data_IF_161694524991
#
_entry.id   IF_161694524991
#
_cell.length_a   1.000
_cell.length_b   1.000
_cell.length_c   1.000
_cell.angle_alpha   90.00
_cell.angle_beta   90.00
_cell.angle_gamma   90.00
#
_symmetry.space_group_name_H-M   'P 1'
#
loop_
_entity.id
_entity.type
_entity.pdbx_description
1 polymer ?
#
# COMPACT_ATOMS: atom_id res chain seq x y z
N UNK A 1 -8.50 18.35 10.72
CA UNK A 1 -8.59 19.24 11.65
C UNK A 1 -7.38 18.80 12.11
N UNK A 2 -6.42 19.84 12.66
CA UNK A 2 -5.26 19.37 13.29
C UNK A 2 -4.77 18.82 14.37
N UNK A 3 -5.79 18.34 14.93
CA UNK A 3 -5.54 17.54 16.40
C UNK A 3 -5.50 16.46 15.85
N UNK A 4 -6.02 15.95 14.58
CA UNK A 4 -5.72 14.05 14.38
C UNK A 4 -4.51 14.36 13.29
N UNK A 5 -3.84 15.55 12.79
CA UNK A 5 -2.70 15.25 12.32
C UNK A 5 -1.45 15.50 12.97
N UNK A 6 -1.81 15.86 14.43
CA UNK A 6 -0.85 15.98 15.23
C UNK A 6 -0.65 14.16 15.88
N UNK A 7 -1.49 14.09 16.37
CA UNK A 7 -1.88 12.63 16.66
C UNK A 7 -1.23 11.51 16.25
N UNK A 8 -1.72 11.71 14.66
CA UNK A 8 -1.21 10.33 13.89
C UNK A 8 0.53 10.71 13.88
N UNK A 9 1.24 11.62 14.11
CA UNK A 9 2.57 11.81 13.72
C UNK A 9 3.02 11.48 15.30
N UNK A 10 2.60 11.73 16.16
CA UNK A 10 3.06 11.30 17.55
C UNK A 10 2.90 9.90 17.65
N UNK A 11 1.70 9.22 17.29
CA UNK A 11 2.00 8.01 17.39
C UNK A 11 2.70 6.86 16.68
N UNK A 12 3.31 7.24 15.49
CA UNK A 12 4.25 6.87 14.21
C UNK A 12 4.80 7.28 15.37
N UNK A 13 5.68 8.39 16.10
CA UNK A 13 6.92 8.53 16.66
C UNK A 13 7.05 7.79 17.94
N UNK A 14 6.23 7.72 18.27
CA UNK A 14 6.09 6.33 19.94
C UNK A 14 6.21 5.14 19.45
N UNK A 15 5.57 4.63 18.07
CA UNK A 15 5.76 3.64 17.74
C UNK A 15 7.18 2.87 17.31
N UNK A 16 7.78 4.34 16.43
CA UNK A 16 9.32 3.81 16.18
C UNK A 16 10.53 3.70 17.43
N UNK A 17 9.89 4.78 18.58
CA UNK A 17 10.73 4.04 19.44
C UNK A 17 10.27 2.85 20.94
N UNK A 18 9.33 2.59 20.34
CA UNK A 18 8.75 0.91 20.68
C UNK A 18 9.70 0.15 19.88
N UNK A 19 10.27 0.40 18.48
CA UNK A 19 10.63 -0.53 17.82
C UNK A 19 9.43 -1.65 17.08
N UNK A 20 8.38 -0.63 16.53
CA UNK A 20 7.20 -1.24 16.57
C UNK A 20 6.88 -0.82 14.91
N UNK A 21 6.20 -1.77 13.95
CA UNK A 21 6.32 -1.45 12.68
C UNK A 21 4.90 -0.58 12.58
N UNK A 22 5.38 0.12 11.17
CA UNK A 22 3.50 1.04 10.92
C UNK A 22 3.37 1.10 9.57
N UNK A 23 1.94 0.38 9.40
CA UNK A 23 1.33 0.39 8.29
C UNK A 23 0.18 1.24 8.14
N UNK A 24 0.25 2.25 7.07
CA UNK A 24 -0.59 3.50 6.91
C UNK A 24 -1.22 3.34 5.46
N UNK A 25 -2.74 3.48 5.73
CA UNK A 25 -3.77 3.89 4.74
C UNK A 25 -4.07 4.92 4.91
N UNK A 26 -2.93 5.92 3.76
CA UNK A 26 -3.22 7.73 4.06
C UNK A 26 -4.40 8.21 3.61
N UNK A 27 -4.42 9.20 4.58
CA UNK A 27 -6.04 9.86 4.07
C UNK A 27 -5.70 11.51 4.10
N UNK A 28 -6.43 12.48 3.43
CA UNK A 28 -6.39 13.76 3.43
C UNK A 28 -5.29 14.15 1.98
N UNK A 29 -4.99 15.59 2.46
CA UNK A 29 -3.80 16.29 1.45
C UNK A 29 -2.28 16.39 1.76
N UNK A 30 -1.84 16.06 2.89
CA UNK A 30 -0.97 16.14 3.55
C UNK A 30 0.05 15.04 3.93
N UNK A 31 0.63 14.20 3.68
CA UNK A 31 1.79 13.07 3.99
C UNK A 31 2.35 13.27 5.06
N UNK A 32 2.82 14.66 5.39
CA UNK A 32 4.19 14.78 5.99
C UNK A 32 3.99 13.71 7.53
N UNK A 33 2.71 13.97 8.02
CA UNK A 33 2.09 13.49 9.17
C UNK A 33 2.76 11.76 9.08
N UNK A 34 2.86 11.34 8.25
CA UNK A 34 3.31 9.86 8.02
C UNK A 34 4.74 9.83 7.83
N UNK A 35 5.50 10.36 8.31
CA UNK A 35 7.21 10.66 8.09
C UNK A 35 7.29 9.46 8.82
N UNK A 36 8.53 8.90 8.29
CA UNK A 36 9.45 7.56 9.82
C UNK A 36 8.32 6.64 9.44
N UNK A 37 7.37 6.40 9.11
CA UNK A 37 6.50 5.42 8.82
C UNK A 37 6.96 3.93 8.39
N UNK A 38 6.91 2.82 8.64
CA UNK A 38 7.29 1.68 7.48
C UNK A 38 6.80 1.42 6.49
N UNK A 39 5.44 2.04 6.30
CA UNK A 39 4.95 1.45 5.25
C UNK A 39 4.17 2.50 4.14
N UNK A 40 3.51 3.33 3.30
CA UNK A 40 2.68 4.06 3.65
C UNK A 40 1.92 3.92 2.26
N UNK A 41 0.46 3.08 2.16
CA UNK A 41 0.00 2.58 0.93
C UNK A 41 -0.98 3.34 0.80
N UNK A 42 -0.68 4.75 -0.49
CA UNK A 42 -2.13 5.53 -0.78
C UNK A 42 -2.40 4.65 -2.19
N UNK A 43 -3.37 4.79 -3.22
CA UNK A 43 -4.42 4.51 -4.09
C UNK A 43 -3.09 5.70 -4.70
N UNK A 44 -3.79 5.58 -6.55
CA UNK A 44 -3.13 6.47 -7.45
C UNK A 44 -3.45 7.96 -7.09
N UNK A 45 -4.80 8.21 -6.97
CA UNK A 45 -5.37 9.49 -6.95
C UNK A 45 -4.94 10.34 -5.66
N UNK A 46 -4.64 9.67 -4.68
CA UNK A 46 -4.34 9.88 -3.44
C UNK A 46 -2.67 10.51 -3.74
N UNK A 47 -2.07 9.93 -4.52
CA UNK A 47 -0.51 9.91 -4.72
C UNK A 47 -0.21 10.78 -5.66
N UNK A 48 -1.31 10.70 -6.96
CA UNK A 48 -0.98 11.80 -7.65
C UNK A 48 -1.40 13.48 -6.96
N UNK A 49 -2.35 13.18 -5.58
CA UNK A 49 -3.11 14.61 -5.36
C UNK A 49 -1.66 15.46 -4.72
N UNK A 50 -0.72 14.18 -3.84
CA UNK A 50 0.75 15.09 -3.63
C UNK A 50 1.89 15.38 -4.19
N UNK A 51 1.57 14.51 -5.40
CA UNK A 51 2.97 14.61 -6.50
C UNK A 51 2.88 15.28 -7.58
N UNK A 52 1.57 15.64 -7.98
CA UNK A 52 0.71 16.04 -9.27
C UNK A 52 1.04 14.33 -9.92
N UNK A 53 0.11 14.66 -11.57
CA UNK A 53 0.06 13.67 -12.18
C UNK A 53 1.65 13.69 -12.99
N UNK A 54 1.65 12.23 -13.06
CA UNK A 54 2.86 11.91 -13.80
C UNK A 54 2.61 11.97 -15.32
N UNK A 55 3.43 12.44 -16.68
CA UNK A 55 3.28 12.25 -18.01
C UNK A 55 3.57 10.70 -18.60
N UNK A 56 4.13 10.33 -18.05
CA UNK A 56 4.96 8.96 -18.58
C UNK A 56 5.17 7.85 -16.96
N UNK A 57 5.50 6.33 -17.46
CA UNK A 57 6.32 6.04 -16.12
C UNK A 57 7.40 5.96 -15.52
N UNK A 58 8.57 6.51 -16.32
CA UNK A 58 9.41 7.10 -15.48
C UNK A 58 9.27 8.12 -14.65
N UNK A 59 8.00 9.21 -15.29
CA UNK A 59 7.89 10.05 -13.89
C UNK A 59 7.19 9.73 -12.98
N UNK A 60 6.53 8.88 -13.49
CA UNK A 60 6.00 8.06 -12.02
C UNK A 60 6.73 7.40 -11.59
N UNK A 61 7.60 6.60 -11.44
CA UNK A 61 8.78 6.13 -10.78
C UNK A 61 9.88 6.84 -9.67
N UNK A 62 9.95 7.96 -10.62
CA UNK A 62 11.07 9.09 -10.11
C UNK A 62 10.17 9.88 -9.06
N UNK A 63 8.86 10.00 -9.02
CA UNK A 63 8.00 10.46 -8.31
C UNK A 63 7.58 9.98 -7.28
N UNK A 64 7.54 8.74 -7.28
CA UNK A 64 7.05 7.33 -6.12
C UNK A 64 8.90 7.89 -4.97
N UNK A 65 9.77 7.24 -6.00
CA UNK A 65 11.07 7.63 -5.10
C UNK A 65 11.21 8.43 -4.30
N UNK A 66 10.74 9.94 -4.86
CA UNK A 66 10.96 11.20 -4.26
C UNK A 66 10.09 11.35 -3.39
N UNK A 67 8.83 10.96 -3.04
CA UNK A 67 8.12 10.88 -1.93
C UNK A 67 8.37 10.00 -0.94
N UNK A 68 8.86 9.04 -0.96
CA UNK A 68 9.36 7.73 -0.54
C UNK A 68 10.45 8.61 0.25
N UNK A 69 11.36 9.43 -0.01
CA UNK A 69 12.87 9.50 0.80
C UNK A 69 12.33 10.67 0.87
N UNK A 70 11.19 11.84 0.70
CA UNK A 70 10.88 13.10 1.76
C UNK A 70 10.24 12.49 2.34
N UNK A 71 9.46 11.45 2.60
CA UNK A 71 8.44 11.17 4.41
C UNK A 71 10.26 9.79 4.70
N UNK A 72 10.89 9.85 4.36
CA UNK A 72 12.16 8.91 5.03
C UNK A 72 11.28 7.27 5.58
N UNK A 73 10.65 6.85 4.54
CA UNK A 73 9.34 5.96 4.89
C UNK A 73 10.68 4.90 4.17
N UNK A 74 10.28 3.63 5.14
CA UNK A 74 10.95 2.19 4.46
C UNK A 74 10.79 1.90 2.59
N UNK A 75 9.12 1.78 2.93
CA UNK A 75 8.12 1.56 1.98
C UNK A 75 7.39 2.37 1.47
N UNK A 76 6.96 2.66 0.20
CA UNK A 76 5.47 3.25 -0.64
C UNK A 76 4.92 2.42 -1.43
N UNK A 77 3.79 1.62 -1.07
CA UNK A 77 2.93 1.52 -2.42
C UNK A 77 1.98 1.43 -2.43
N UNK A 78 1.90 2.36 -3.69
CA UNK A 78 0.78 3.04 -4.29
C UNK A 78 -0.37 1.76 -5.42
N UNK A 79 -0.77 1.58 -5.20
CA UNK A 79 -2.17 0.81 -5.61
C UNK A 79 -2.88 1.84 -6.66
N UNK A 80 -3.24 0.88 -7.91
CA UNK A 80 -3.65 1.56 -9.33
C UNK A 80 -4.90 0.61 -9.81
N UNK A 81 -5.39 0.43 -8.91
CA UNK A 81 -6.97 -0.57 -9.22
C UNK A 81 -6.54 -1.71 -10.35
N UNK A 82 -7.15 -1.31 -11.67
CA UNK A 82 -6.54 -2.46 -12.91
C UNK A 82 -5.31 -2.38 -12.85
N UNK A 83 -4.62 -1.56 -12.72
CA UNK A 83 -3.03 -1.69 -13.16
C UNK A 83 -2.35 -2.31 -12.31
N UNK A 84 -2.63 -2.55 -11.10
CA UNK A 84 -1.75 -3.65 -10.18
C UNK A 84 -1.46 -3.06 -9.15
N UNK A 85 -0.24 -2.72 -8.59
CA UNK A 85 0.27 -2.38 -7.31
C UNK A 85 2.17 -1.52 -7.89
N UNK A 86 2.61 -0.67 -7.27
CA UNK A 86 3.97 -0.47 -8.07
C UNK A 86 4.38 -0.02 -6.50
N UNK A 87 5.42 -0.78 -6.14
CA UNK A 87 6.03 -0.76 -5.07
C UNK A 87 7.48 -0.01 -4.68
N UNK A 88 7.63 0.93 -4.26
CA UNK A 88 9.57 1.94 -3.81
C UNK A 88 9.43 1.44 -2.99
N UNK A 89 11.11 1.03 -2.48
CA UNK A 89 12.19 0.76 -1.48
C UNK A 89 13.46 1.20 -1.94
N UNK A 90 14.16 0.60 -0.65
CA UNK A 90 15.60 1.07 -1.54
C UNK A 90 16.15 0.03 -2.26
N UNK A 91 15.17 -0.85 -2.45
CA UNK A 91 16.17 -1.66 -3.70
C UNK A 91 15.54 -1.67 -5.17
N UNK A 92 14.91 -0.34 -5.35
CA UNK A 92 14.07 0.43 -5.96
C UNK A 92 12.86 0.23 -6.27
N UNK A 93 12.29 0.29 -7.57
CA UNK A 93 10.86 0.05 -7.93
C UNK A 93 10.79 -1.20 -8.21
N UNK A 94 9.73 -1.86 -7.77
CA UNK A 94 8.99 -3.13 -8.59
C UNK A 94 7.16 -2.93 -8.88
N UNK A 95 7.12 -3.35 -10.11
CA UNK A 95 5.58 -3.25 -9.98
C UNK A 95 5.05 -4.44 -10.37
N UNK A 96 3.85 -4.95 -9.90
CA UNK A 96 2.56 -6.21 -9.62
C UNK A 96 1.73 -5.83 -10.68
N UNK A 97 1.38 -6.40 -11.77
CA UNK A 97 0.40 -6.67 -12.76
C UNK A 97 -0.68 -7.04 -11.63
N UNK A 98 -2.31 -6.50 -11.95
CA UNK A 98 -3.23 -6.99 -11.87
C UNK A 98 -3.42 -8.43 -12.23
N UNK A 99 -3.73 -9.71 -11.35
CA UNK A 99 -4.03 -10.46 -12.09
C UNK A 99 -5.44 -10.86 -12.79
N UNK A 100 -6.70 -10.01 -12.18
CA UNK A 100 -7.42 -10.38 -12.81
C UNK A 100 -8.03 -8.32 -13.40
N UNK A 101 -8.93 -8.82 -14.61
CA UNK A 101 -8.91 -7.52 -15.75
C UNK A 101 -10.10 -7.09 -15.63
N UNK A 102 -11.50 -7.98 -15.40
CA UNK A 102 -12.86 -7.28 -14.85
C UNK A 102 -12.80 -7.17 -13.29
N UNK A 103 -13.24 -6.02 -12.82
CA UNK A 103 -13.33 -5.76 -11.64
C UNK A 103 -14.85 -5.39 -11.82
N UNK A 104 -15.56 -5.77 -10.44
CA UNK A 104 -16.87 -6.02 -10.48
C UNK A 104 -17.19 -4.79 -9.36
N UNK A 105 -16.47 -4.16 -8.42
CA UNK A 105 -16.30 -3.56 -6.80
C UNK A 105 -14.92 -3.06 -6.82
N UNK A 106 -14.67 -2.69 -6.75
CA UNK A 106 -13.11 -1.67 -5.76
C UNK A 106 -13.29 -1.60 -4.17
N UNK A 107 -14.44 -1.56 -3.82
CA UNK A 107 -15.09 -1.19 -2.48
C UNK A 107 -14.25 -2.59 -1.29
N UNK A 108 -13.44 -1.46 -0.25
CA UNK A 108 -12.71 -2.15 0.84
C UNK A 108 -11.51 -3.27 -0.07
N UNK A 109 -11.21 -3.02 -1.29
CA UNK A 109 -10.09 -3.96 -2.06
C UNK A 109 -8.54 -3.05 -0.94
N UNK A 110 -8.72 -1.82 -1.10
CA UNK A 110 -7.00 -1.23 -0.44
C UNK A 110 -7.10 -1.44 1.01
N UNK A 111 -8.50 -1.76 1.26
CA UNK A 111 -8.33 -2.35 3.31
C UNK A 111 -7.96 -3.95 3.47
N UNK A 112 -8.22 -4.76 2.01
CA UNK A 112 -7.78 -5.98 1.91
C UNK A 112 -6.23 -5.79 2.08
N UNK A 113 -5.51 -5.14 0.70
CA UNK A 113 -4.00 -5.45 0.80
C UNK A 113 -3.44 -4.77 1.74
N UNK A 114 -4.15 -3.97 2.73
CA UNK A 114 -3.09 -3.40 4.13
C UNK A 114 -2.86 -4.28 5.01
N UNK A 115 -4.42 -4.93 5.02
CA UNK A 115 -4.26 -6.27 6.02
C UNK A 115 -3.75 -6.68 5.92
N UNK A 116 -3.82 -7.78 4.70
CA UNK A 116 -2.98 -8.83 4.08
C UNK A 116 -1.42 -8.53 4.14
N UNK A 117 -1.48 -7.86 3.51
CA UNK A 117 0.13 -6.86 3.69
C UNK A 117 1.12 -7.24 5.12
N UNK A 118 0.39 -6.32 6.27
CA UNK A 118 0.96 -6.20 7.69
C UNK A 118 0.62 -7.79 7.95
N UNK A 119 -0.13 -8.36 8.06
CA UNK A 119 -0.09 -9.85 8.16
C UNK A 119 1.08 -10.65 8.04
N UNK A 120 1.52 -10.28 6.63
CA UNK A 120 2.64 -11.27 6.28
C UNK A 120 3.92 -11.01 6.37
N UNK A 121 3.92 -9.70 6.64
CA UNK A 121 5.41 -8.69 6.80
C UNK A 121 5.70 -9.12 8.60
N UNK A 122 4.70 -9.05 8.81
CA UNK A 122 5.12 -9.17 10.79
C UNK A 122 5.19 -10.56 10.68
N UNK A 123 4.09 -12.04 10.23
CA UNK A 123 4.81 -13.23 10.30
C UNK A 123 6.26 -13.67 9.16
N UNK A 124 6.99 -12.70 9.13
CA UNK A 124 8.23 -13.00 8.83
C UNK A 124 8.79 -12.68 7.51
N UNK A 125 7.53 -12.56 6.49
CA UNK A 125 7.50 -12.84 5.03
C UNK A 125 8.58 -11.67 4.20
N UNK A 126 9.06 -11.31 3.33
CA UNK A 126 9.67 -10.33 2.53
C UNK A 126 8.83 -9.35 2.13
N UNK A 127 8.54 -8.07 2.21
CA UNK A 127 7.87 -7.09 1.52
C UNK A 127 7.26 -7.22 0.14
N UNK A 128 7.97 -8.00 -0.88
CA UNK A 128 8.12 -8.59 -2.04
C UNK A 128 6.91 -9.64 -2.13
N UNK A 129 7.46 -10.64 -1.86
CA UNK A 129 6.32 -11.38 -1.05
C UNK A 129 5.02 -10.97 -0.50
N UNK A 130 4.78 -10.01 0.27
CA UNK A 130 3.76 -9.57 1.24
C UNK A 130 2.76 -8.46 0.23
N UNK A 131 3.57 -7.86 -0.92
CA UNK A 131 3.27 -7.35 -1.98
C UNK A 131 2.06 -8.36 -2.92
N UNK A 132 2.67 -9.25 -3.27
CA UNK A 132 2.06 -10.10 -3.97
C UNK A 132 1.42 -11.04 -3.82
N UNK A 133 1.10 -11.27 -2.14
CA UNK A 133 -0.06 -12.16 -1.91
C UNK A 133 -1.12 -10.93 -1.70
N UNK A 134 -0.59 -9.47 -1.36
CA UNK A 134 -1.96 -8.71 -0.73
C UNK A 134 -2.49 -8.35 -2.67
N UNK A 135 -1.96 -8.52 -3.39
CA UNK A 135 -2.18 -8.40 -4.87
C UNK A 135 -3.38 -9.49 -5.38
N UNK A 136 -2.77 -10.08 -5.09
CA UNK A 136 -4.04 -12.00 -5.29
C UNK A 136 -5.16 -11.36 -4.53
N UNK A 137 -4.94 -10.92 -2.73
CA UNK A 137 -6.01 -11.02 -2.11
C UNK A 137 -6.85 -10.24 -2.77
N UNK A 138 -6.85 -9.04 -3.31
CA UNK A 138 -7.60 -7.75 -3.78
C UNK A 138 -7.91 -8.26 -5.06
N UNK A 139 -7.10 -9.08 -5.75
CA UNK A 139 -7.91 -9.11 -7.36
C UNK A 139 -9.06 -10.29 -6.55
N UNK A 140 -9.39 -11.36 -5.67
CA UNK A 140 -9.68 -12.02 -4.97
C UNK A 140 -11.30 -10.98 -4.13
N UNK A 141 -11.00 -10.46 -3.52
CA UNK A 141 -11.67 -9.71 -3.01
C UNK A 141 -13.00 -8.69 -4.07
N UNK A 142 -12.53 -8.28 -4.70
CA UNK A 142 -12.84 -7.18 -5.81
C UNK A 142 -14.06 -8.74 -7.04
N UNK A 143 -13.87 -10.06 -6.51
CA UNK A 143 -14.80 -10.79 -7.28
C UNK A 143 -15.96 -10.70 -6.71
N UNK A 144 -16.05 -10.47 -5.02
CA UNK A 144 -17.41 -10.69 -4.08
C UNK A 144 -18.07 -9.70 -4.61
N UNK A 145 -19.03 -9.88 -4.30
CA UNK A 145 -20.39 -8.47 -3.99
C UNK A 145 -20.09 -7.85 -2.88
N UNK A 146 -19.55 -6.46 -2.11
CA UNK A 146 -19.66 -6.34 -0.91
C UNK A 146 -18.39 -6.53 -0.19
N UNK A 147 -18.47 -5.76 1.07
CA UNK A 147 -17.02 -6.31 1.35
C UNK A 147 -17.17 -7.35 1.89
N UNK A 148 -16.41 -8.02 1.57
CA UNK A 148 -16.13 -9.93 2.34
C UNK A 148 -14.49 -10.23 2.06
N UNK A 149 -14.32 -11.43 3.30
CA UNK A 149 -13.18 -11.75 3.62
C UNK A 149 -12.47 -12.73 2.76
N UNK A 150 -11.38 -12.96 2.66
CA UNK A 150 -10.47 -13.57 1.67
C UNK A 150 -10.41 -14.92 2.36
N UNK A 151 -10.33 -16.15 2.49
CA UNK A 151 -9.94 -16.90 3.82
C UNK A 151 -8.77 -17.31 3.36
N UNK A 152 -7.78 -17.85 3.91
CA UNK A 152 -6.28 -18.47 3.71
C UNK A 152 -6.34 -19.47 2.91
N UNK A 153 -7.37 -20.20 2.62
CA UNK A 153 -7.68 -21.16 1.54
C UNK A 153 -7.83 -20.83 0.24
N UNK A 154 -8.44 -19.93 0.04
CA UNK A 154 -8.49 -18.99 -1.01
C UNK A 154 -7.34 -18.51 -1.60
N UNK A 155 -6.81 -17.98 -0.78
CA UNK A 155 -5.44 -17.45 -0.88
C UNK A 155 -4.18 -18.04 -1.35
N UNK A 156 -3.83 -19.04 -0.68
CA UNK A 156 -3.10 -20.43 -0.97
C UNK A 156 -3.21 -21.06 -2.40
N UNK A 157 -4.47 -21.20 -2.51
CA UNK A 157 -5.14 -21.69 -4.04
C UNK A 157 -4.60 -21.23 -5.33
N UNK A 158 -5.39 -19.61 -5.25
CA UNK A 158 -4.72 -18.48 -6.11
C UNK A 158 -3.05 -18.15 -5.92
N UNK A 159 -2.30 -18.58 -5.22
CA UNK A 159 -0.91 -18.07 -4.92
C UNK A 159 -0.22 -19.20 -5.75
N UNK A 160 -0.74 -20.54 -5.98
CA UNK A 160 -0.18 -21.86 -6.77
C UNK A 160 -0.42 -21.36 -8.63
N UNK A 161 -1.38 -21.17 -8.43
CA UNK A 161 -1.49 -20.50 -10.34
C UNK A 161 -0.76 -19.78 -10.69
#
# INVERSE_FOLDING_TARGET
SEMCIRDSYNIIQDANHLGLMTFIDPKGNDFSVYESSTLVKPNLSEFELIMGKSNNPTEFEDNGMKLRERLKIKHLLVTRGKDGMTLFSEEGVQIFKSIKKDVFDVTGAGDTVISILSSCIIAGKSVTESVRLSNIAASLSVLKLGSTSVSQKELESASKE
#
